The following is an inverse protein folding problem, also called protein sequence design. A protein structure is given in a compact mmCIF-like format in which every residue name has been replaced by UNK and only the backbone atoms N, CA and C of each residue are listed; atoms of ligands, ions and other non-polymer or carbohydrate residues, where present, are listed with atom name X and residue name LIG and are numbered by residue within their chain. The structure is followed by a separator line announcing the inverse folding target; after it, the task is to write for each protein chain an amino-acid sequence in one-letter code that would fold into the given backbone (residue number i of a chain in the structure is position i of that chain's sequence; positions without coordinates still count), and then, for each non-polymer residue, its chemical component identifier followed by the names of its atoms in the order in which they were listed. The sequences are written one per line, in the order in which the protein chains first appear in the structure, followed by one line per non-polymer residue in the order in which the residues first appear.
data_IF_051074479824
#
_entry.id   IF_051074479824
#
_cell.length_a   1.000
_cell.length_b   1.000
_cell.length_c   1.000
_cell.angle_alpha   90.00
_cell.angle_beta   90.00
_cell.angle_gamma   90.00
#
_symmetry.space_group_name_H-M   'P 1'
#
loop_
_entity.id
_entity.type
_entity.pdbx_description
1 polymer ?
#
# COMPACT_ATOMS: atom_id res chain seq x y z
N UNK A 1 -25.04 -16.92 -27.88
CA UNK A 1 -24.17 -15.48 -27.01
C UNK A 1 -23.13 -15.91 -25.84
N UNK A 2 -21.77 -15.59 -26.38
CA UNK A 2 -20.85 -15.80 -25.96
C UNK A 2 -20.65 -14.88 -24.95
N UNK A 3 -20.81 -15.50 -23.43
CA UNK A 3 -20.39 -14.99 -22.58
C UNK A 3 -18.86 -14.55 -22.35
N UNK A 4 -18.98 -13.18 -22.34
CA UNK A 4 -17.82 -12.67 -22.33
C UNK A 4 -17.18 -12.86 -20.74
N UNK A 5 -16.52 -13.49 -20.79
CA UNK A 5 -16.20 -14.10 -19.32
C UNK A 5 -14.98 -12.89 -18.95
N UNK A 6 -15.35 -11.97 -17.89
CA UNK A 6 -14.51 -11.07 -17.42
C UNK A 6 -13.66 -11.22 -16.55
N UNK A 7 -12.64 -10.52 -17.66
CA UNK A 7 -10.79 -11.44 -16.93
C UNK A 7 -11.15 -10.73 -15.44
N UNK A 8 -10.92 -11.62 -14.44
CA UNK A 8 -10.13 -11.98 -13.14
C UNK A 8 -9.79 -11.11 -12.62
N UNK A 9 -9.98 -9.95 -12.08
CA UNK A 9 -8.87 -8.89 -11.53
C UNK A 9 -8.36 -9.18 -10.52
N UNK A 10 -6.93 -8.72 -10.90
CA UNK A 10 -6.14 -9.12 -9.17
C UNK A 10 -6.24 -8.44 -7.95
N UNK A 11 -6.29 -9.66 -7.27
CA UNK A 11 -6.29 -9.30 -5.28
C UNK A 11 -5.35 -8.72 -5.37
N UNK A 12 -5.36 -7.50 -4.99
CA UNK A 12 -4.41 -6.61 -4.40
C UNK A 12 -4.56 -6.35 -2.78
N UNK A 13 -3.35 -5.77 -2.10
CA UNK A 13 -3.87 -4.94 -0.63
C UNK A 13 -2.61 -3.65 -1.11
N UNK A 14 -3.41 -3.03 0.13
CA UNK A 14 -2.79 -1.75 0.07
C UNK A 14 -2.46 -1.27 1.87
N UNK A 15 -1.46 -0.87 1.72
CA UNK A 15 -0.96 -0.46 3.26
C UNK A 15 -0.63 0.84 3.43
N UNK A 16 -1.06 1.03 4.50
CA UNK A 16 -1.56 2.55 4.99
C UNK A 16 -0.68 2.78 5.98
N UNK A 17 -0.24 4.03 6.63
CA UNK A 17 -0.10 4.43 7.90
C UNK A 17 -0.93 5.76 8.98
N UNK A 18 -1.59 6.60 8.18
CA UNK A 18 -2.19 7.73 8.11
C UNK A 18 -4.07 7.93 7.36
N UNK A 19 -3.54 9.39 6.65
CA UNK A 19 -5.31 9.74 5.93
C UNK A 19 -6.24 8.74 5.13
N UNK A 20 -4.77 8.27 4.50
CA UNK A 20 -5.42 7.15 3.42
C UNK A 20 -5.68 7.73 2.18
N UNK A 21 -5.47 8.98 1.75
CA UNK A 21 -6.05 9.55 0.24
C UNK A 21 -5.49 8.50 -0.66
N UNK A 22 -4.29 8.16 -0.74
CA UNK A 22 -3.84 7.46 -1.63
C UNK A 22 -4.57 6.09 -2.15
N UNK A 23 -4.96 5.43 -0.73
CA UNK A 23 -5.60 4.15 -0.75
C UNK A 23 -7.20 4.69 -1.12
N UNK A 24 -7.96 6.08 -1.14
CA UNK A 24 -8.97 6.27 -2.07
C UNK A 24 -9.11 6.69 -3.29
N UNK A 25 -7.66 6.96 -4.12
CA UNK A 25 -7.55 7.38 -5.34
C UNK A 25 -7.52 6.02 -6.04
N UNK A 26 -6.32 5.06 -5.38
CA UNK A 26 -6.31 3.92 -5.67
C UNK A 26 -7.28 2.76 -5.83
N UNK A 27 -8.47 2.84 -4.86
CA UNK A 27 -9.69 2.05 -4.44
C UNK A 27 -10.78 2.41 -5.35
N UNK A 28 -10.97 3.86 -5.96
CA UNK A 28 -11.14 4.78 -7.08
C UNK A 28 -11.15 3.78 -7.95
N UNK A 29 -9.99 3.59 -8.42
CA UNK A 29 -9.58 3.08 -9.85
C UNK A 29 -10.04 1.71 -9.91
N UNK A 30 -9.42 1.27 -8.89
CA UNK A 30 -9.86 -0.49 -9.47
C UNK A 30 -11.24 -0.77 -9.68
N UNK A 31 -12.30 -0.14 -9.07
CA UNK A 31 -13.41 0.10 -9.62
C UNK A 31 -14.20 0.67 -10.74
N UNK A 32 -13.16 0.72 -11.47
CA UNK A 32 -13.29 1.15 -13.33
C UNK A 32 -13.63 -0.30 -13.96
N UNK A 33 -14.67 -0.20 -15.10
CA UNK A 33 -14.22 -1.27 -15.72
C UNK A 33 -13.14 -1.80 -16.47
N UNK A 34 -12.53 -1.29 -16.60
CA UNK A 34 -10.97 -1.48 -17.57
C UNK A 34 -9.99 -1.75 -16.47
N UNK A 35 -10.08 -1.47 -15.09
CA UNK A 35 -9.22 -1.99 -14.38
C UNK A 35 -8.74 -3.19 -13.89
N UNK A 36 -7.80 -3.91 -14.04
CA UNK A 36 -7.48 -5.46 -14.17
C UNK A 36 -6.96 -5.98 -12.86
N UNK A 37 -7.22 -5.12 -11.23
CA UNK A 37 -6.96 -5.19 -10.56
C UNK A 37 -8.22 -4.84 -9.49
N UNK A 38 -8.24 -5.29 -7.86
CA UNK A 38 -9.39 -4.86 -7.27
C UNK A 38 -8.84 -4.91 -6.19
N UNK A 39 -8.88 -3.78 -4.59
CA UNK A 39 -8.33 -3.90 -3.74
C UNK A 39 -9.13 -4.95 -2.58
N UNK A 40 -8.89 -5.75 -2.28
CA UNK A 40 -9.78 -6.92 -1.10
C UNK A 40 -9.25 -6.70 -0.03
N UNK A 41 -8.00 -6.13 0.31
CA UNK A 41 -7.22 -6.00 1.49
C UNK A 41 -6.40 -4.81 2.19
N UNK A 42 -6.99 -4.08 3.26
CA UNK A 42 -6.08 -3.04 3.63
C UNK A 42 -5.48 -3.37 4.71
N UNK A 43 -4.04 -3.14 5.29
CA UNK A 43 -3.04 -3.23 5.63
C UNK A 43 -2.82 -2.10 6.75
N UNK A 44 -2.75 -1.73 8.05
CA UNK A 44 -2.21 -0.39 8.59
C UNK A 44 -1.55 -0.90 10.30
N UNK A 45 -0.37 -0.48 10.28
CA UNK A 45 0.52 -0.47 11.33
C UNK A 45 -0.11 0.60 12.35
N UNK A 46 -0.96 1.35 12.34
CA UNK A 46 -1.85 2.57 12.98
C UNK A 46 -3.03 2.21 13.09
N UNK A 47 -3.82 1.83 14.21
CA UNK A 47 -5.05 1.85 14.85
C UNK A 47 -6.08 3.04 14.61
N UNK A 48 -5.28 4.31 14.75
CA UNK A 48 -6.24 5.15 14.55
C UNK A 48 -5.80 5.84 13.19
N UNK A 49 -5.36 5.05 12.55
CA UNK A 49 -5.35 5.94 10.71
C UNK A 49 -6.82 6.27 10.37
N UNK A 50 -6.95 7.30 9.73
CA UNK A 50 -8.13 7.67 9.32
C UNK A 50 -8.43 7.24 7.82
N UNK A 51 -7.44 6.64 7.38
CA UNK A 51 -7.86 5.81 5.85
C UNK A 51 -8.73 4.21 6.73
N UNK A 52 -8.59 3.77 8.05
CA UNK A 52 -9.00 2.89 7.74
C UNK A 52 -10.78 2.99 8.13
N UNK A 53 -11.79 4.18 8.44
CA UNK A 53 -13.11 4.74 8.13
C UNK A 53 -13.44 4.53 6.75
N UNK A 54 -12.45 5.10 5.43
CA UNK A 54 -12.94 4.61 4.46
C UNK A 54 -12.88 2.91 4.11
N UNK A 55 -11.82 2.15 4.69
CA UNK A 55 -12.13 0.63 4.46
C UNK A 55 -13.26 -0.14 4.97
N UNK A 56 -13.58 0.24 6.12
CA UNK A 56 -14.66 0.05 7.00
C UNK A 56 -16.03 0.44 6.37
N UNK A 57 -16.46 1.19 5.62
CA UNK A 57 -17.14 2.08 4.75
C UNK A 57 -17.80 1.23 3.57
N UNK A 58 -16.40 0.71 2.97
CA UNK A 58 -15.90 0.24 1.65
C UNK A 58 -16.03 -1.35 1.90
N UNK A 59 -16.57 -1.94 3.09
CA UNK A 59 -16.43 -3.31 3.53
C UNK A 59 -15.02 -4.29 3.10
N UNK A 60 -13.78 -3.51 2.88
CA UNK A 60 -12.49 -3.93 2.44
C UNK A 60 -12.45 -4.60 3.75
N UNK A 61 -11.78 -5.96 3.37
CA UNK A 61 -11.10 -6.55 4.43
C UNK A 61 -10.22 -5.69 4.92
N UNK A 62 -10.04 -5.47 6.92
CA UNK A 62 -8.64 -4.76 7.24
C UNK A 62 -8.36 -5.65 8.29
N UNK A 63 -6.78 -5.46 8.47
CA UNK A 63 -5.80 -6.36 9.57
C UNK A 63 -5.05 -4.66 10.18
N UNK A 64 -5.31 -4.62 11.29
CA UNK A 64 -4.22 -3.89 11.96
C UNK A 64 -3.58 -4.72 12.46
N UNK A 65 -1.69 -4.88 12.08
CA UNK A 65 -0.48 -5.23 12.59
C UNK A 65 0.50 -4.42 13.03
N UNK A 66 0.71 -4.29 14.60
CA UNK A 66 1.22 -3.48 15.52
C UNK A 66 2.53 -3.71 14.73
N UNK A 67 3.05 -2.58 13.98
CA UNK A 67 5.16 -2.69 14.10
C UNK A 67 5.85 -2.72 14.67
N UNK A 68 5.53 -3.66 15.94
CA UNK A 68 6.77 -3.39 17.17
C UNK A 68 7.79 -4.03 16.89
N UNK A 69 8.04 -5.47 16.47
CA UNK A 69 8.79 -6.24 16.35
C UNK A 69 9.01 -6.22 14.95
N UNK A 70 9.89 -6.30 13.93
CA UNK A 70 10.10 -5.67 12.85
C UNK A 70 9.96 -7.42 11.98
N UNK A 71 10.57 -8.33 12.43
CA UNK A 71 10.32 -9.88 11.73
C UNK A 71 9.09 -10.52 12.09
N UNK A 72 8.63 -10.46 13.42
CA UNK A 72 7.35 -10.47 13.95
C UNK A 72 6.25 -10.38 13.08
N UNK A 73 6.19 -8.28 13.05
CA UNK A 73 5.24 -8.02 12.48
C UNK A 73 4.98 -8.18 10.80
N UNK A 74 6.58 -8.44 10.11
CA UNK A 74 6.13 -8.59 8.72
C UNK A 74 5.83 -10.76 8.37
N UNK A 75 6.26 -11.21 9.18
CA UNK A 75 5.74 -12.50 9.32
C UNK A 75 4.18 -12.37 9.62
N UNK A 76 3.36 -12.53 10.13
CA UNK A 76 1.79 -11.58 10.38
C UNK A 76 1.38 -11.22 8.84
N UNK A 77 2.00 -10.27 9.01
CA UNK A 77 1.48 -9.63 7.45
C UNK A 77 1.75 -10.41 6.20
N UNK A 78 2.72 -11.36 5.88
CA UNK A 78 2.62 -12.23 4.84
C UNK A 78 1.78 -13.29 4.69
N UNK A 79 1.26 -13.90 5.87
CA UNK A 79 0.53 -14.85 6.10
C UNK A 79 -0.84 -14.03 6.18
N UNK A 80 -1.05 -13.35 6.35
CA UNK A 80 -2.01 -12.23 6.14
C UNK A 80 -2.64 -12.29 4.52
N UNK A 81 -1.26 -12.00 3.90
CA UNK A 81 -1.12 -11.53 2.59
C UNK A 81 -1.67 -13.15 1.89
N UNK A 82 -0.56 -14.54 2.05
CA UNK A 82 -1.19 -15.34 1.59
C UNK A 82 -2.67 -15.79 2.09
N UNK A 83 -3.36 -15.75 2.95
CA UNK A 83 -4.66 -16.19 3.30
C UNK A 83 -5.17 -15.38 2.56
N UNK A 84 -5.21 -14.10 2.06
CA UNK A 84 -6.40 -13.29 0.94
C UNK A 84 -6.24 -13.29 -0.28
N UNK A 85 -5.17 -14.22 -0.69
CA UNK A 85 -4.80 -14.65 -2.16
C UNK A 85 -4.08 -13.43 -2.51
N UNK A 86 -3.24 -12.47 -1.82
CA UNK A 86 -3.13 -11.24 -2.21
C UNK A 86 -2.01 -11.41 -3.21
N UNK A 87 -1.77 -10.84 -4.50
CA UNK A 87 -0.98 -10.98 -5.60
C UNK A 87 0.36 -9.68 -5.59
N UNK A 88 -0.14 -8.31 -5.40
CA UNK A 88 0.23 -7.08 -5.31
C UNK A 88 0.36 -6.17 -4.32
N UNK A 89 1.09 -5.51 -3.55
CA UNK A 89 1.13 -4.76 -2.72
C UNK A 89 1.02 -3.00 -3.26
N UNK A 90 0.54 -2.29 -2.67
CA UNK A 90 0.29 -0.77 -2.86
C UNK A 90 0.89 -0.20 -1.30
N UNK A 91 1.63 0.37 -1.66
CA UNK A 91 2.56 1.26 -0.37
C UNK A 91 2.03 2.59 -0.42
N UNK A 92 0.53 2.86 0.48
CA UNK A 92 -0.11 3.86 -0.07
C UNK A 92 -0.12 4.99 1.73
N UNK A 93 1.39 5.65 1.76
CA UNK A 93 1.78 6.48 2.97
C UNK A 93 2.03 5.64 4.33
N UNK A 94 2.55 4.19 3.52
CA UNK A 94 2.88 2.75 4.96
C UNK A 94 4.07 3.60 5.44
N UNK A 95 4.16 4.06 6.50
CA UNK A 95 5.64 4.58 6.90
C UNK A 95 6.33 3.50 8.29
N UNK A 96 7.00 2.22 7.37
CA UNK A 96 7.37 1.54 8.02
C UNK A 96 8.38 1.06 6.39
N UNK A 97 9.75 0.69 6.57
CA UNK A 97 10.75 0.29 5.98
C UNK A 97 10.46 -0.61 6.30
N UNK A 98 10.18 -1.59 5.05
CA UNK A 98 10.25 -2.78 5.10
C UNK A 98 11.81 -3.79 4.95
N UNK A 99 11.46 -4.74 5.36
CA UNK A 99 13.17 -5.39 5.48
C UNK A 99 13.27 -6.32 4.00
N UNK A 100 14.51 -6.36 3.71
CA UNK A 100 15.00 -7.07 2.37
C UNK A 100 14.47 -8.37 1.92
N UNK A 101 14.62 -9.46 3.13
CA UNK A 101 13.57 -10.45 3.27
C UNK A 101 11.79 -10.52 2.35
N UNK A 102 11.54 -9.44 3.01
CA UNK A 102 10.18 -8.93 3.04
C UNK A 102 9.65 -8.57 1.21
N UNK A 103 10.45 -8.11 1.18
CA UNK A 103 10.61 -7.22 -0.12
C UNK A 103 11.09 -8.23 -1.53
N UNK A 104 11.62 -9.57 -0.99
CA UNK A 104 12.25 -10.72 -1.97
C UNK A 104 11.19 -11.47 -2.49
N UNK A 105 10.43 -11.63 -0.83
CA UNK A 105 8.96 -12.46 -1.15
C UNK A 105 8.30 -12.13 -2.10
N UNK A 106 7.94 -10.71 -2.21
CA UNK A 106 7.13 -9.93 -3.11
C UNK A 106 8.05 -8.79 -4.28
N UNK A 107 9.15 -9.67 -4.80
CA UNK A 107 9.87 -9.10 -5.91
C UNK A 107 8.85 -8.98 -7.06
N UNK A 108 9.31 -7.61 -7.95
CA UNK A 108 8.42 -6.91 -8.57
C UNK A 108 7.12 -6.91 -8.06
N UNK A 109 6.11 -7.15 -7.22
CA UNK A 109 4.86 -7.31 -6.92
C UNK A 109 4.60 -5.51 -6.00
N UNK A 110 5.28 -5.08 -5.57
CA UNK A 110 4.89 -3.75 -4.70
C UNK A 110 5.66 -2.60 -5.36
N UNK A 111 4.44 -2.00 -5.47
CA UNK A 111 3.98 -0.53 -5.96
C UNK A 111 4.34 0.92 -4.81
N UNK A 112 5.20 1.67 -4.81
CA UNK A 112 4.83 2.91 -4.05
C UNK A 112 5.18 4.01 -4.46
N UNK A 113 4.79 5.08 -3.92
CA UNK A 113 4.92 5.88 -4.52
C UNK A 113 5.12 7.00 -3.65
N UNK A 114 6.82 7.38 -3.79
CA UNK A 114 8.00 7.94 -2.82
C UNK A 114 7.75 9.33 -3.10
N UNK A 115 7.36 10.13 -1.98
CA UNK A 115 7.48 11.85 -2.31
C UNK A 115 8.81 12.34 -2.26
N UNK A 116 9.75 12.26 -3.32
CA UNK A 116 10.40 12.36 -3.74
C UNK A 116 11.02 12.23 -5.07
N UNK A 117 11.58 13.31 -5.92
CA UNK A 117 12.63 12.99 -7.10
C UNK A 117 13.65 12.45 -6.93
N UNK A 118 13.16 11.03 -6.86
CA UNK A 118 14.71 9.74 -7.46
C UNK A 118 15.18 10.39 -7.96
N UNK A 119 16.68 9.93 -7.57
CA UNK A 119 17.50 9.32 -6.24
C UNK A 119 17.39 10.03 -4.64
N UNK A 120 17.13 11.49 -5.35
CA UNK A 120 17.46 11.99 -3.89
C UNK A 120 16.02 11.80 -2.53
N UNK A 121 16.44 12.20 -1.81
CA UNK A 121 15.67 11.49 -0.37
C UNK A 121 15.45 10.44 -0.44
N UNK A 122 15.81 9.30 -0.90
CA UNK A 122 15.57 7.95 -0.33
C UNK A 122 14.81 7.95 0.91
N UNK A 123 13.91 6.74 1.65
CA UNK A 123 13.43 6.88 2.83
C UNK A 123 12.49 8.00 3.38
N UNK A 124 12.37 7.93 4.92
CA UNK A 124 11.46 8.58 5.50
C UNK A 124 12.18 10.46 5.26
N UNK A 125 11.14 11.26 5.87
CA UNK A 125 10.91 12.44 6.14
C UNK A 125 11.25 13.35 4.74
N UNK A 126 11.07 13.16 3.95
CA UNK A 126 11.59 13.83 2.45
C UNK A 126 11.33 15.07 2.08
N UNK A 127 10.38 15.50 2.79
CA UNK A 127 9.49 17.01 2.40
C UNK A 127 10.65 17.63 3.13
N UNK A 128 10.96 17.50 4.49
CA UNK A 128 12.17 17.74 5.45
C UNK A 128 13.27 17.94 4.97
N UNK A 129 13.80 17.04 4.15
CA UNK A 129 15.06 17.44 4.02
C UNK A 129 15.36 17.71 2.54
N UNK A 130 14.19 17.87 1.57
CA UNK A 130 14.02 18.60 0.76
C UNK A 130 14.18 20.26 1.28
N UNK A 131 13.56 20.85 1.85
CA UNK A 131 13.13 22.21 2.70
C UNK A 131 14.78 22.58 2.86
N UNK A 132 15.44 21.70 4.19
CA UNK A 132 16.49 22.00 4.75
C UNK A 132 17.95 22.16 3.63
N UNK A 133 17.46 21.15 2.74
CA UNK A 133 18.53 21.17 1.73
C UNK A 133 17.71 22.72 0.32
N UNK A 134 17.25 23.28 0.67
CA UNK A 134 16.26 24.30 -0.26
C UNK A 134 16.25 24.13 -1.77
N UNK A 135 15.74 22.88 -1.64
CA UNK A 135 15.86 22.47 -2.83
C UNK A 135 14.45 23.28 -3.71
N UNK A 136 14.27 23.82 -4.95
CA UNK A 136 13.61 24.41 -5.49
C UNK A 136 12.51 23.39 -5.75
N UNK A 137 12.21 22.80 -6.04
CA UNK A 137 11.22 21.32 -6.74
C UNK A 137 11.59 19.97 -5.94
N UNK A 138 10.22 19.70 -5.49
CA UNK A 138 9.87 18.73 -4.78
C UNK A 138 8.77 17.47 -5.50
N UNK A 139 8.87 16.83 -5.70
CA UNK A 139 7.55 15.24 -6.41
C UNK A 139 7.55 14.35 -6.13
N UNK A 140 7.16 13.33 -7.03
CA UNK A 140 7.56 12.19 -7.19
C UNK A 140 7.24 11.75 -8.77
#
# INVERSE_FOLDING_TARGET
MVKLIGKNKIDCAVFISGRGTNLKSIYKHSKKKLSKFRITLVISDNNRAKGIIFTKKNKINFKYIKYKIKKKSENQILNTLKKHHIKYIFLAGFMRILSKNFVNKYKNKIVNIHPSLLPKYKGLNTHKRAIDNKDKYSGC
#
